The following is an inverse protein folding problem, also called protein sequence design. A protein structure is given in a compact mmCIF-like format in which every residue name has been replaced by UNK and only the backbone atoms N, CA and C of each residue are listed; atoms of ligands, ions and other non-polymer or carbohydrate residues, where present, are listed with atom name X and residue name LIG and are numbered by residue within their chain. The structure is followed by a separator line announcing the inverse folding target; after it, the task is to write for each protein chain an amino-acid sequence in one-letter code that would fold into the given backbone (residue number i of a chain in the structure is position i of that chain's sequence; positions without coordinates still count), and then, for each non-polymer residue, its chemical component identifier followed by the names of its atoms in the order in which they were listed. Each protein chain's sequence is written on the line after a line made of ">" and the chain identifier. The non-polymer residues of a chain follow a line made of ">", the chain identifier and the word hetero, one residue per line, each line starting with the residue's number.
data_IF_548945768449
#
_entry.id   IF_548945768449
#
_cell.length_a   1.000
_cell.length_b   1.000
_cell.length_c   1.000
_cell.angle_alpha   90.00
_cell.angle_beta   90.00
_cell.angle_gamma   90.00
#
_symmetry.space_group_name_H-M   'P 1'
#
loop_
_entity.id
_entity.type
_entity.pdbx_description
1 polymer ?
#
# COMPACT_ATOMS: atom_id res chain seq x y z
N UNK A 1 -0.81 -4.03 35.97
CA UNK A 1 0.46 -4.54 34.96
C UNK A 1 -0.59 -5.21 33.95
N UNK A 2 0.14 -4.78 32.52
CA UNK A 2 -0.43 -5.09 31.21
C UNK A 2 0.27 -6.29 31.03
N UNK A 3 -0.65 -7.61 30.60
CA UNK A 3 -0.20 -8.88 30.41
C UNK A 3 0.82 -8.61 28.80
N UNK A 4 1.89 -9.38 29.14
CA UNK A 4 3.02 -9.36 27.81
C UNK A 4 2.29 -10.00 26.89
N UNK A 5 2.19 -9.43 25.97
CA UNK A 5 2.15 -10.05 24.68
C UNK A 5 3.17 -10.65 23.65
N UNK A 6 2.80 -11.97 23.66
CA UNK A 6 4.62 -12.68 23.25
C UNK A 6 3.93 -12.79 21.57
N UNK A 7 4.03 -12.06 20.53
CA UNK A 7 4.60 -12.38 19.47
C UNK A 7 5.48 -13.71 18.80
N UNK A 8 5.61 -14.68 18.08
CA UNK A 8 6.20 -15.52 18.07
C UNK A 8 5.90 -16.12 16.65
N UNK A 9 6.61 -16.85 15.42
CA UNK A 9 6.54 -17.08 14.18
C UNK A 9 5.56 -18.26 14.17
N UNK A 10 4.69 -17.82 13.46
CA UNK A 10 3.60 -18.79 12.87
C UNK A 10 2.67 -18.31 13.38
N UNK A 11 2.53 -17.12 14.40
CA UNK A 11 1.48 -16.26 14.99
C UNK A 11 0.37 -15.58 13.97
N UNK A 12 -1.53 -15.99 13.99
CA UNK A 12 -2.08 -15.55 12.88
C UNK A 12 -3.01 -14.34 13.58
N UNK A 13 -3.19 -13.33 12.70
CA UNK A 13 -3.77 -12.26 13.34
C UNK A 13 -4.82 -11.67 12.53
N UNK A 14 -5.95 -10.98 13.36
CA UNK A 14 -6.80 -10.67 12.71
C UNK A 14 -7.09 -9.20 12.98
N UNK A 15 -7.24 -8.56 12.01
CA UNK A 15 -7.85 -7.25 11.33
C UNK A 15 -8.71 -6.92 11.32
N UNK A 16 -9.50 -6.04 12.01
CA UNK A 16 -11.06 -5.17 11.74
C UNK A 16 -11.01 -4.04 10.89
N UNK A 17 -11.43 -4.11 9.70
CA UNK A 17 -11.69 -2.80 8.53
C UNK A 17 -12.88 -2.41 8.65
N UNK A 18 -13.09 -1.41 9.42
CA UNK A 18 -13.85 -0.28 9.69
C UNK A 18 -15.31 -0.78 9.81
N UNK A 19 -15.14 -2.13 10.81
CA UNK A 19 -16.52 -2.85 11.12
C UNK A 19 -16.94 -3.60 10.00
N UNK A 20 -16.40 -3.66 8.61
CA UNK A 20 -16.99 -4.23 7.29
C UNK A 20 -16.64 -5.47 7.03
N UNK A 21 -15.12 -5.43 7.59
CA UNK A 21 -14.76 -6.98 7.00
C UNK A 21 -13.52 -7.51 8.02
N UNK A 22 -13.03 -8.65 8.09
CA UNK A 22 -11.89 -9.29 8.64
C UNK A 22 -10.85 -9.53 7.50
N UNK A 23 -9.95 -8.84 8.07
CA UNK A 23 -8.34 -9.29 7.01
C UNK A 23 -7.58 -10.36 8.04
N UNK A 24 -6.80 -11.63 7.47
CA UNK A 24 -5.99 -11.84 8.74
C UNK A 24 -4.45 -12.10 7.34
N UNK A 25 -3.68 -11.83 8.46
CA UNK A 25 -2.12 -11.96 8.30
C UNK A 25 -1.32 -12.91 9.07
N UNK A 26 -0.25 -13.76 8.30
CA UNK A 26 0.80 -14.43 9.63
C UNK A 26 1.94 -13.95 9.96
N UNK A 27 2.61 -14.20 11.02
CA UNK A 27 3.60 -13.46 10.90
C UNK A 27 4.33 -14.80 11.15
N UNK A 28 5.69 -14.67 9.43
CA UNK A 28 6.55 -15.86 8.82
C UNK A 28 7.44 -16.15 9.24
N UNK A 29 8.61 -14.86 9.45
CA UNK A 29 10.01 -14.52 9.62
C UNK A 29 10.32 -13.47 10.01
N UNK A 30 11.41 -13.41 10.31
CA UNK A 30 12.04 -12.56 11.10
C UNK A 30 13.21 -11.83 10.24
N UNK A 31 13.51 -10.54 9.54
CA UNK A 31 14.41 -10.30 8.80
C UNK A 31 15.23 -9.38 9.52
N UNK A 32 16.88 -10.16 9.79
CA UNK A 32 17.51 -9.34 10.52
C UNK A 32 18.26 -8.01 9.61
N UNK A 33 18.67 -8.24 8.28
CA UNK A 33 19.18 -7.47 7.59
C UNK A 33 18.37 -6.26 7.70
N UNK A 34 16.82 -5.85 7.55
CA UNK A 34 15.74 -4.95 7.75
C UNK A 34 15.19 -4.71 9.02
N UNK A 35 16.32 -4.72 9.65
CA UNK A 35 15.51 -3.59 11.07
C UNK A 35 15.28 -4.83 11.88
N UNK A 36 15.53 -5.73 12.12
CA UNK A 36 15.34 -7.27 12.61
C UNK A 36 13.70 -7.34 12.74
N UNK A 37 12.97 -6.97 11.39
CA UNK A 37 11.64 -6.60 11.40
C UNK A 37 10.91 -7.89 11.52
N UNK A 38 9.67 -7.96 11.96
CA UNK A 38 8.92 -8.76 11.28
C UNK A 38 8.22 -8.73 10.09
N UNK A 39 8.55 -10.06 9.27
CA UNK A 39 7.79 -10.62 8.11
C UNK A 39 6.73 -10.94 8.45
N UNK A 40 5.76 -10.31 7.79
CA UNK A 40 4.40 -11.25 7.18
C UNK A 40 3.89 -11.37 5.95
N UNK A 41 3.13 -12.85 5.77
CA UNK A 41 2.27 -12.51 4.74
C UNK A 41 0.56 -12.32 5.36
N UNK A 42 0.20 -11.74 4.13
CA UNK A 42 -1.24 -10.92 4.24
C UNK A 42 -2.07 -11.89 3.48
N UNK A 43 -3.25 -12.81 3.41
CA UNK A 43 -4.61 -13.00 3.30
C UNK A 43 -5.18 -12.08 2.48
N UNK A 44 -5.54 -13.29 1.17
CA UNK A 44 -6.36 -12.23 0.15
C UNK A 44 -7.83 -12.03 0.74
N UNK A 45 -7.99 -13.29 1.34
CA UNK A 45 -9.82 -13.23 1.29
C UNK A 45 -10.18 -11.88 2.76
N UNK A 46 -11.43 -10.79 1.38
CA UNK A 46 -11.82 -10.11 2.72
C UNK A 46 -13.42 -11.20 3.41
N UNK A 47 -13.04 -11.04 4.87
CA UNK A 47 -14.60 -12.16 5.70
C UNK A 47 -15.81 -11.53 6.22
N UNK A 48 -16.53 -11.87 6.33
CA UNK A 48 -17.85 -11.13 6.93
C UNK A 48 -17.03 -10.95 8.51
N UNK A 49 -17.59 -9.90 9.07
CA UNK A 49 -17.30 -9.51 10.21
C UNK A 49 -18.14 -10.99 11.14
N UNK A 50 -18.97 -11.64 11.00
CA UNK A 50 -19.17 -12.99 11.91
C UNK A 50 -17.96 -14.02 11.64
N UNK A 51 -17.84 -14.07 10.76
CA UNK A 51 -16.68 -14.98 10.57
C UNK A 51 -15.73 -15.45 11.57
N UNK A 52 -15.72 -16.66 11.81
CA UNK A 52 -15.08 -17.08 13.35
C UNK A 52 -14.19 -17.64 12.52
N UNK A 53 -13.03 -17.85 12.99
CA UNK A 53 -11.94 -17.66 12.24
C UNK A 53 -11.24 -19.55 12.27
N UNK A 54 -11.45 -20.17 11.27
CA UNK A 54 -10.60 -21.54 10.77
C UNK A 54 -9.02 -21.19 10.70
N UNK A 55 -7.98 -21.83 11.61
CA UNK A 55 -6.89 -21.88 10.94
C UNK A 55 -6.22 -22.30 9.57
N UNK A 56 -6.69 -23.96 9.77
CA UNK A 56 -6.79 -24.10 8.54
C UNK A 56 -7.14 -23.68 6.84
N UNK A 57 -8.42 -23.00 6.94
CA UNK A 57 -8.92 -22.66 5.93
C UNK A 57 -7.46 -20.87 5.38
N UNK A 58 -7.74 -20.26 6.53
CA UNK A 58 -7.00 -18.74 6.57
C UNK A 58 -5.53 -19.34 5.96
N UNK A 59 -4.73 -20.19 6.46
CA UNK A 59 -3.10 -20.72 5.96
C UNK A 59 -3.14 -21.39 4.37
N UNK A 60 -4.68 -21.65 3.85
CA UNK A 60 -4.45 -22.10 2.56
C UNK A 60 -5.12 -21.07 1.69
N UNK A 61 -5.47 -20.05 2.56
CA UNK A 61 -5.73 -18.77 1.25
C UNK A 61 -4.58 -18.54 0.07
N UNK A 62 -5.25 -17.82 -1.11
CA UNK A 62 -4.05 -17.01 -1.32
C UNK A 62 -4.00 -15.76 -0.80
N UNK A 63 -2.40 -15.33 -0.91
CA UNK A 63 -1.44 -14.41 -0.40
C UNK A 63 -1.71 -13.20 -1.21
N UNK A 64 -2.16 -11.96 -0.50
CA UNK A 64 -2.34 -10.61 -1.11
C UNK A 64 -1.13 -10.00 -1.32
N UNK A 65 0.08 -9.94 -0.34
CA UNK A 65 1.12 -9.55 0.28
C UNK A 65 2.20 -9.84 0.81
N UNK A 66 3.66 -9.55 0.79
CA UNK A 66 4.49 -9.85 2.04
C UNK A 66 4.60 -8.56 2.38
N UNK A 67 4.84 -8.19 3.60
CA UNK A 67 5.62 -7.08 4.51
C UNK A 67 6.57 -7.04 5.77
N UNK A 68 7.43 -5.84 5.81
CA UNK A 68 8.03 -6.14 7.20
C UNK A 68 7.13 -5.01 8.01
N UNK A 69 7.28 -5.50 9.00
CA UNK A 69 6.31 -4.34 10.44
C UNK A 69 7.18 -4.81 11.14
N UNK A 70 6.42 -3.85 12.31
CA UNK A 70 6.06 -4.01 13.94
C UNK A 70 5.35 -4.21 14.13
N UNK A 71 5.03 -5.67 14.49
CA UNK A 71 3.71 -6.55 15.10
C UNK A 71 3.20 -5.71 16.59
N UNK A 72 4.17 -5.27 16.79
CA UNK A 72 4.04 -4.74 18.58
C UNK A 72 2.98 -3.53 18.38
N UNK A 73 3.20 -2.25 17.56
CA UNK A 73 2.63 -1.56 17.59
C UNK A 73 0.84 -1.58 16.97
N UNK A 74 0.64 -2.42 16.12
CA UNK A 74 -0.60 -2.57 15.77
C UNK A 74 -1.02 -3.57 16.94
N UNK A 75 -0.74 -4.33 17.76
CA UNK A 75 -1.80 -4.90 19.12
C UNK A 75 -1.55 -4.09 20.03
N UNK A 76 -0.46 -3.06 20.28
CA UNK A 76 -0.58 -2.07 21.20
C UNK A 76 -1.88 -0.86 20.96
N UNK A 77 -1.82 -0.62 19.30
CA UNK A 77 -3.09 0.39 18.92
C UNK A 77 -4.26 -0.21 18.62
N UNK A 78 -4.36 -1.71 19.24
CA UNK A 78 -5.78 -2.53 18.48
C UNK A 78 -6.37 -2.23 17.40
N UNK A 79 -5.05 -2.42 15.92
CA UNK A 79 -4.89 -3.09 15.21
C UNK A 79 -5.79 -4.15 14.60
N UNK A 80 -4.85 -5.28 15.49
CA UNK A 80 -5.02 -6.21 15.14
C UNK A 80 -4.61 -6.88 16.68
N UNK A 81 -5.45 -8.37 16.64
CA UNK A 81 -5.22 -9.18 18.23
C UNK A 81 -5.22 -10.65 17.03
N UNK A 82 -4.52 -11.18 18.35
CA UNK A 82 -4.10 -12.61 17.82
C UNK A 82 -5.43 -13.43 17.77
N UNK A 83 -5.60 -14.34 16.95
CA UNK A 83 -6.75 -15.70 16.36
C UNK A 83 -6.32 -17.16 16.27
N UNK A 84 -5.24 -17.33 16.81
CA UNK A 84 -4.48 -18.40 16.18
C UNK A 84 -2.92 -19.24 16.00
N UNK A 85 -2.60 -19.94 15.39
CA UNK A 85 -1.14 -20.32 15.43
C UNK A 85 -0.90 -21.41 14.31
N UNK A 86 -0.07 -21.42 13.32
CA UNK A 86 0.01 -22.54 12.61
C UNK A 86 1.50 -22.57 12.08
N UNK A 87 1.96 -23.84 12.58
CA UNK A 87 3.40 -24.25 11.66
C UNK A 87 4.14 -24.27 9.97
N UNK A 88 2.33 -24.59 9.28
CA UNK A 88 2.75 -24.07 7.67
C UNK A 88 2.90 -22.95 7.28
N UNK A 89 4.08 -22.22 7.58
CA UNK A 89 4.38 -20.95 7.11
C UNK A 89 4.42 -20.25 5.83
N UNK A 90 4.50 -21.63 4.98
CA UNK A 90 4.26 -20.79 3.40
C UNK A 90 5.87 -20.43 3.14
N UNK A 91 6.84 -20.64 3.55
CA UNK A 91 8.24 -20.19 3.20
C UNK A 91 8.94 -20.01 1.66
N UNK A 92 7.98 -21.16 0.78
CA UNK A 92 8.16 -21.15 -0.83
C UNK A 92 8.09 -20.45 -1.37
N UNK A 93 6.39 -19.71 -0.66
CA UNK A 93 5.92 -18.58 -1.46
C UNK A 93 7.19 -17.41 -1.55
N UNK A 94 8.00 -17.23 0.39
CA UNK A 94 8.52 -16.06 0.96
C UNK A 94 9.91 -16.37 -0.22
N UNK A 95 10.38 -17.10 -0.65
CA UNK A 95 11.46 -17.15 -1.04
C UNK A 95 11.73 -16.57 -2.47
N UNK A 96 10.38 -16.52 -3.05
CA UNK A 96 10.28 -15.83 -4.54
C UNK A 96 9.89 -15.01 -4.39
N UNK A 97 9.62 -13.81 -3.49
CA UNK A 97 9.66 -12.57 -3.21
C UNK A 97 11.04 -11.81 -3.32
N UNK A 98 11.01 -10.63 -4.22
CA UNK A 98 12.33 -10.09 -3.45
C UNK A 98 11.47 -8.70 -2.74
N UNK A 99 12.63 -8.23 -2.02
CA UNK A 99 11.98 -6.98 -1.11
C UNK A 99 12.90 -5.52 -1.96
N UNK A 100 12.42 -4.89 -2.08
CA UNK A 100 13.45 -3.52 -2.66
C UNK A 100 12.70 -2.71 -2.32
N UNK A 101 13.48 -1.20 -2.39
CA UNK A 101 13.41 0.30 -2.12
C UNK A 101 14.40 1.11 -2.69
N UNK A 102 14.59 2.12 -3.51
CA UNK A 102 15.43 3.11 -3.84
C UNK A 102 15.98 4.17 -2.45
N UNK A 103 17.01 5.00 -2.48
CA UNK A 103 17.46 5.56 -1.86
C UNK A 103 18.40 6.81 -2.66
N UNK A 104 17.47 7.65 -2.06
CA UNK A 104 17.67 9.16 -2.39
C UNK A 104 19.08 9.65 -2.42
N UNK A 105 19.92 9.37 -1.29
CA UNK A 105 20.85 9.90 -0.67
C UNK A 105 22.17 8.57 -0.20
N UNK A 106 23.23 9.26 -0.17
CA UNK A 106 24.41 7.88 0.63
C UNK A 106 25.49 9.58 1.17
N UNK A 107 25.93 8.98 2.19
CA UNK A 107 27.07 9.54 2.69
C UNK A 107 28.22 8.95 2.74
N UNK A 108 29.07 9.50 1.94
CA UNK A 108 30.63 9.47 1.82
C UNK A 108 31.76 10.57 2.42
N UNK A 109 33.23 10.35 2.89
CA UNK A 109 33.79 10.80 3.22
C UNK A 109 35.16 11.20 2.61
N UNK A 110 34.16 13.06 2.27
CA UNK A 110 35.08 14.18 1.49
C UNK A 110 36.23 14.96 2.44
N UNK A 111 37.13 14.94 1.79
CA UNK A 111 38.39 15.70 2.96
C UNK A 111 38.00 15.08 4.44
N UNK A 112 38.17 14.00 4.89
CA UNK A 112 37.59 13.64 6.43
C UNK A 112 36.70 14.08 6.60
N UNK A 113 35.64 14.71 5.91
CA UNK A 113 34.30 14.93 6.79
C UNK A 113 33.06 14.14 5.88
N UNK A 114 31.74 13.72 6.78
CA UNK A 114 31.25 13.02 6.06
C UNK A 114 29.91 13.90 5.44
N UNK A 115 29.81 13.29 4.05
CA UNK A 115 29.01 14.47 3.01
C UNK A 115 27.97 13.60 2.96
N UNK A 116 26.85 14.55 2.51
CA UNK A 116 25.73 13.58 2.03
C UNK A 116 25.45 13.98 0.60
N UNK A 117 25.83 12.86 -0.19
CA UNK A 117 25.32 12.58 -1.38
C UNK A 117 24.20 12.55 -2.62
N UNK A 118 23.65 13.11 -3.01
CA UNK A 118 22.43 12.90 -3.65
C UNK A 118 22.20 12.54 -4.78
N UNK A 119 21.39 10.90 -4.76
CA UNK A 119 21.74 10.20 -5.92
C UNK A 119 20.07 9.89 -6.70
N UNK A 120 20.10 9.94 -7.61
CA UNK A 120 19.07 9.59 -8.45
C UNK A 120 18.39 7.96 -7.88
N UNK A 121 17.14 8.18 -7.12
CA UNK A 121 16.45 7.19 -6.31
C UNK A 121 16.24 6.04 -7.52
N UNK A 122 16.03 6.26 -8.55
CA UNK A 122 15.70 5.61 -9.94
C UNK A 122 16.72 4.87 -10.27
N UNK A 123 17.77 5.08 -9.89
CA UNK A 123 19.06 4.50 -10.81
C UNK A 123 19.71 3.39 -9.56
N UNK A 124 19.20 3.75 -8.40
CA UNK A 124 19.45 3.45 -6.92
C UNK A 124 18.84 2.35 -6.14
N UNK A 125 18.32 1.36 -6.94
CA UNK A 125 17.77 -0.01 -6.52
C UNK A 125 18.87 -0.70 -5.92
N UNK A 126 18.12 -0.93 -4.71
CA UNK A 126 18.63 -2.19 -3.53
C UNK A 126 17.54 -3.22 -3.39
N UNK A 127 17.56 -4.32 -3.61
CA UNK A 127 17.00 -5.77 -3.49
C UNK A 127 17.56 -6.89 -2.59
N UNK A 128 16.68 -7.45 -1.92
CA UNK A 128 17.40 -8.61 -0.86
C UNK A 128 16.20 -9.52 -0.68
N UNK A 129 16.39 -10.54 -0.73
CA UNK A 129 15.59 -11.92 0.19
C UNK A 129 15.89 -11.74 1.71
N UNK A 130 15.01 -11.92 2.53
CA UNK A 130 14.61 -11.96 3.81
C UNK A 130 16.01 -13.13 4.53
N UNK A 131 16.86 -11.97 5.35
CA UNK A 131 18.02 -12.54 5.67
C UNK A 131 19.31 -12.62 5.12
N UNK A 132 18.93 -12.03 3.93
CA UNK A 132 20.27 -12.01 2.94
C UNK A 132 20.43 -10.69 2.80
N UNK A 133 21.82 -10.50 2.23
CA UNK A 133 22.03 -8.94 2.22
C UNK A 133 21.58 -8.07 1.31
N UNK A 134 21.95 -6.66 1.41
CA UNK A 134 21.28 -6.38 0.09
C UNK A 134 22.18 -6.19 -1.08
N UNK A 135 21.87 -6.16 -2.07
CA UNK A 135 21.94 -6.58 -3.40
C UNK A 135 21.68 -4.83 -3.99
N UNK A 136 22.65 -4.33 -4.54
CA UNK A 136 22.45 -2.92 -4.81
C UNK A 136 22.36 -3.19 -6.68
N UNK A 137 21.26 -3.01 -7.36
CA UNK A 137 21.14 -3.45 -8.78
C UNK A 137 21.05 -2.17 -9.89
N UNK A 138 21.56 -0.45 -9.34
CA UNK A 138 21.23 0.48 -9.98
C UNK A 138 19.53 0.65 -10.32
N UNK A 139 19.52 0.61 -11.65
CA UNK A 139 18.07 0.50 -12.50
C UNK A 139 17.18 -0.79 -12.39
N UNK A 140 15.97 -0.63 -12.01
CA UNK A 140 15.41 -1.66 -11.32
C UNK A 140 15.42 -2.40 -13.26
N UNK A 141 15.30 -3.98 -13.53
CA UNK A 141 15.15 -4.26 -14.51
C UNK A 141 13.58 -4.32 -14.51
N UNK A 142 12.81 -4.35 -16.22
CA UNK A 142 11.38 -4.81 -16.06
C UNK A 142 11.18 -5.60 -15.59
N UNK A 143 11.64 -7.06 -16.01
CA UNK A 143 10.98 -8.00 -15.18
C UNK A 143 11.00 -8.25 -13.36
N UNK A 144 11.51 -7.29 -13.38
CA UNK A 144 11.76 -7.34 -11.62
C UNK A 144 10.20 -6.58 -11.13
N UNK A 145 9.64 -5.96 -11.77
CA UNK A 145 8.72 -4.62 -11.44
C UNK A 145 7.39 -5.39 -10.78
N UNK A 146 6.95 -6.54 -11.13
CA UNK A 146 5.81 -7.15 -10.45
C UNK A 146 6.63 -8.27 -9.68
N UNK A 147 7.90 -8.71 -9.55
CA UNK A 147 8.14 -9.68 -8.66
C UNK A 147 8.81 -8.93 -7.45
N UNK A 148 8.74 -7.50 -7.14
CA UNK A 148 9.45 -7.15 -5.97
C UNK A 148 7.75 -6.55 -4.83
N UNK A 149 7.96 -6.84 -3.60
CA UNK A 149 7.90 -6.22 -2.48
C UNK A 149 8.36 -5.25 -2.31
N UNK A 150 7.71 -4.21 -1.76
CA UNK A 150 7.97 -2.96 -0.89
C UNK A 150 9.13 -2.91 0.20
N UNK A 151 10.42 -2.82 0.19
CA UNK A 151 11.37 -3.43 1.85
C UNK A 151 10.79 -2.61 2.76
N UNK A 152 10.77 -1.61 2.93
CA UNK A 152 10.22 -0.77 4.25
C UNK A 152 10.30 -1.78 5.66
N UNK A 153 10.19 -0.99 6.43
CA UNK A 153 9.33 -1.40 7.64
C UNK A 153 8.37 -0.88 8.04
N UNK A 154 7.11 -0.95 7.49
CA UNK A 154 5.77 -0.02 7.37
C UNK A 154 4.71 -0.19 8.98
N UNK A 155 4.81 1.08 9.50
CA UNK A 155 3.97 1.07 10.17
C UNK A 155 2.63 0.28 10.51
N UNK A 156 2.29 0.35 11.66
CA UNK A 156 1.11 -0.83 11.90
C UNK A 156 -0.10 -0.26 10.53
N UNK A 157 -0.81 1.12 10.68
CA UNK A 157 -1.57 1.98 9.99
C UNK A 157 -1.45 1.68 8.77
N UNK A 158 -0.25 1.78 7.96
CA UNK A 158 0.08 1.14 6.38
C UNK A 158 -0.42 0.24 6.09
N UNK A 159 -0.26 -1.01 7.43
CA UNK A 159 -0.49 -2.68 6.76
C UNK A 159 -1.77 -2.66 6.55
N UNK A 160 -2.79 -2.32 7.68
CA UNK A 160 -3.98 -1.82 7.54
C UNK A 160 -4.76 -1.47 6.30
N UNK A 161 -3.86 -0.30 5.97
CA UNK A 161 -4.46 0.97 4.42
C UNK A 161 -4.27 -0.24 3.83
N UNK A 162 -3.10 -0.81 3.19
CA UNK A 162 -3.03 -2.07 1.81
C UNK A 162 -3.56 -3.25 2.17
N UNK A 163 -4.04 -3.59 3.49
CA UNK A 163 -4.94 -4.81 3.85
C UNK A 163 -6.37 -3.88 3.03
N UNK A 164 -6.68 -3.21 3.36
CA UNK A 164 -8.13 -2.00 2.88
C UNK A 164 -8.11 -2.20 1.34
N UNK A 165 -7.16 -1.41 1.01
CA UNK A 165 -7.27 -1.13 -0.70
C UNK A 165 -6.67 -1.57 -1.21
N UNK A 166 -4.80 -2.23 -1.17
CA UNK A 166 -4.10 -2.86 -1.79
C UNK A 166 -3.10 -1.95 -2.39
N UNK A 167 -3.15 -1.39 -1.80
CA UNK A 167 -1.76 -0.01 -1.86
C UNK A 167 -1.45 0.72 -0.75
N UNK A 168 -0.42 1.33 -0.45
CA UNK A 168 -0.26 2.17 0.55
C UNK A 168 -0.51 4.04 0.05
N UNK A 169 -0.50 4.64 0.53
CA UNK A 169 -1.08 6.07 0.29
C UNK A 169 -0.02 6.83 0.52
N UNK A 170 1.20 6.50 0.68
CA UNK A 170 2.29 7.79 0.82
C UNK A 170 2.68 7.67 -0.71
N UNK A 171 3.74 9.06 -0.36
CA UNK A 171 4.32 9.57 -1.71
C UNK A 171 5.68 8.76 -1.59
N UNK A 172 5.95 8.09 -2.77
CA UNK A 172 7.26 7.68 -2.97
C UNK A 172 7.91 7.29 -4.60
N UNK A 173 9.10 7.66 -4.90
CA UNK A 173 9.23 7.44 -6.10
C UNK A 173 9.26 5.98 -7.03
N UNK A 174 9.44 5.03 -6.40
CA UNK A 174 9.46 3.95 -6.35
C UNK A 174 8.14 3.43 -7.09
N UNK A 175 7.09 4.08 -7.26
CA UNK A 175 6.17 4.28 -7.62
C UNK A 175 5.52 4.81 -9.04
N UNK A 176 6.92 5.61 -9.11
CA UNK A 176 7.49 5.17 -11.18
C UNK A 176 7.41 4.53 -11.68
N UNK A 177 7.82 3.30 -10.90
CA UNK A 177 7.82 2.03 -11.54
C UNK A 177 6.97 0.49 -10.94
N UNK A 178 7.12 0.42 -9.92
CA UNK A 178 6.32 -0.45 -8.77
C UNK A 178 5.15 0.23 -8.78
N UNK A 179 4.00 0.02 -10.19
CA UNK A 179 2.79 0.55 -9.57
C UNK A 179 1.80 0.32 -8.47
N UNK A 180 0.63 0.87 -8.09
CA UNK A 180 0.02 1.10 -7.30
C UNK A 180 -0.88 -0.36 -7.56
N UNK A 181 -1.78 -0.99 -6.58
CA UNK A 181 -2.30 -2.03 -7.68
C UNK A 181 -4.16 -1.77 -6.72
N UNK A 182 -4.86 -1.18 -6.38
CA UNK A 182 -6.31 -1.02 -5.73
C UNK A 182 -6.70 -2.75 -5.83
N UNK A 183 -7.44 -3.20 -4.81
CA UNK A 183 -8.47 -3.95 -4.67
C UNK A 183 -10.01 -3.61 -5.67
N UNK A 184 -10.42 -4.69 -6.25
CA UNK A 184 -10.93 -4.27 -7.62
C UNK A 184 -12.23 -3.78 -6.65
N UNK A 185 -12.54 -3.48 -5.46
CA UNK A 185 -14.44 -2.88 -5.17
C UNK A 185 -13.66 -2.07 -4.50
N UNK A 186 -12.46 -1.54 -4.31
CA UNK A 186 -11.80 -0.82 -3.53
C UNK A 186 -12.19 0.92 -3.95
N UNK A 187 -12.95 1.98 -3.51
CA UNK A 187 -13.21 3.07 -3.62
C UNK A 187 -12.08 4.27 -3.86
N UNK A 188 -11.32 4.88 -4.20
CA UNK A 188 -10.24 5.97 -4.24
C UNK A 188 -10.78 7.35 -4.61
N UNK A 189 -11.18 8.23 -3.64
CA UNK A 189 -11.37 9.37 -3.69
C UNK A 189 -9.83 10.61 -4.14
N UNK A 190 -9.78 11.37 -4.83
CA UNK A 190 -8.26 11.93 -5.34
C UNK A 190 -9.05 13.43 -5.42
N UNK A 191 -7.69 14.42 -5.27
CA UNK A 191 -7.30 15.94 -5.48
C UNK A 191 -6.62 16.10 -6.12
N UNK A 192 -6.21 17.01 -7.69
CA UNK A 192 -5.28 17.50 -8.05
C UNK A 192 -5.45 18.43 -8.45
N UNK A 193 -4.01 19.35 -8.79
CA UNK A 193 -4.21 20.80 -9.36
C UNK A 193 -3.48 20.33 -10.32
N UNK A 194 -4.04 20.82 -11.67
CA UNK A 194 -3.74 20.38 -13.15
C UNK A 194 -3.67 21.70 -13.46
N UNK A 195 -2.67 22.46 -14.35
CA UNK A 195 -2.50 23.55 -15.05
C UNK A 195 -4.05 24.76 -15.21
N UNK A 196 -4.04 25.18 -14.08
CA UNK A 196 -4.54 26.12 -13.64
C UNK A 196 -6.29 25.71 -13.35
N UNK A 197 -6.22 24.52 -13.31
CA UNK A 197 -7.32 23.93 -12.75
C UNK A 197 -7.66 22.44 -11.36
N UNK A 198 -8.92 22.23 -11.18
CA UNK A 198 -8.74 21.70 -9.97
C UNK A 198 -9.45 20.57 -10.13
N UNK A 199 -8.62 19.64 -10.58
CA UNK A 199 -9.74 18.28 -10.87
C UNK A 199 -9.69 17.12 -9.59
N UNK A 200 -10.91 16.57 -9.66
CA UNK A 200 -11.43 16.01 -8.32
C UNK A 200 -11.67 13.94 -9.65
N UNK A 201 -11.13 13.24 -8.48
CA UNK A 201 -11.54 11.65 -9.10
C UNK A 201 -11.40 11.33 -7.97
N UNK A 202 -12.85 10.28 -8.82
CA UNK A 202 -13.05 8.69 -7.80
C UNK A 202 -13.03 7.64 -8.63
N UNK A 203 -12.02 6.40 -8.32
CA UNK A 203 -11.82 5.32 -8.71
C UNK A 203 -12.63 4.43 -7.90
N UNK A 204 -13.11 3.18 -8.97
CA UNK A 204 -13.31 2.29 -8.18
C UNK A 204 -12.35 0.62 -8.88
N UNK A 205 -11.35 0.09 -8.08
CA UNK A 205 -10.30 -0.48 -8.50
C UNK A 205 -9.60 0.33 -9.44
N UNK A 206 -9.29 0.08 -10.23
CA UNK A 206 -8.75 0.44 -11.09
C UNK A 206 -8.95 1.35 -12.02
N UNK A 207 -10.17 1.61 -12.05
CA UNK A 207 -11.43 2.16 -13.31
C UNK A 207 -11.73 3.84 -12.79
N UNK A 208 -11.75 4.31 -13.55
CA UNK A 208 -11.99 5.59 -12.93
C UNK A 208 -13.80 5.67 -13.26
N UNK A 209 -14.39 6.17 -12.32
CA UNK A 209 -15.94 6.26 -12.34
C UNK A 209 -16.72 7.76 -12.55
N UNK A 210 -15.74 8.69 -11.78
CA UNK A 210 -15.97 9.60 -11.80
C UNK A 210 -14.71 11.05 -11.89
N UNK A 211 -14.59 12.48 -12.77
CA UNK A 211 -14.21 13.18 -12.98
C UNK A 211 -14.41 14.31 -13.23
N UNK A 212 -14.16 15.31 -12.16
CA UNK A 212 -14.68 16.42 -12.06
C UNK A 212 -13.87 17.62 -11.97
N UNK A 213 -13.73 18.50 -13.22
CA UNK A 213 -12.93 19.73 -13.43
C UNK A 213 -13.43 20.98 -12.88
N UNK A 214 -12.66 21.82 -12.14
CA UNK A 214 -12.95 23.15 -11.60
C UNK A 214 -12.09 24.02 -12.05
N UNK A 215 -12.46 25.23 -12.32
CA UNK A 215 -11.50 26.15 -12.12
C UNK A 215 -10.59 26.24 -11.44
N UNK A 216 -9.18 27.12 -11.47
CA UNK A 216 -8.20 27.33 -10.83
C UNK A 216 -8.73 27.85 -9.26
N UNK A 217 -9.84 28.57 -8.83
CA UNK A 217 -10.13 29.12 -7.97
C UNK A 217 -11.27 28.07 -7.40
N UNK A 218 -11.55 27.13 -7.94
CA UNK A 218 -12.73 26.05 -7.77
C UNK A 218 -14.23 26.27 -7.71
N UNK A 219 -14.42 27.18 -8.30
CA UNK A 219 -15.98 28.09 -8.24
C UNK A 219 -16.93 27.34 -9.02
N UNK A 220 -16.32 27.68 -10.72
CA UNK A 220 -16.81 26.95 -11.44
C UNK A 220 -16.76 25.54 -12.15
N UNK A 221 -17.48 25.27 -12.87
CA UNK A 221 -17.49 23.95 -13.19
C UNK A 221 -16.64 23.84 -14.71
N UNK A 222 -15.77 22.95 -14.56
CA UNK A 222 -15.61 23.21 -16.45
C UNK A 222 -15.68 21.65 -17.44
N UNK A 223 -15.74 21.01 -16.28
CA UNK A 223 -16.28 19.31 -16.97
C UNK A 223 -16.94 18.25 -15.90
N UNK A 224 -17.60 17.35 -15.85
CA UNK A 224 -17.91 16.77 -15.47
C UNK A 224 -18.14 15.33 -16.13
N UNK A 225 -17.67 14.49 -15.92
CA UNK A 225 -17.59 13.08 -16.57
C UNK A 225 -18.13 11.71 -15.51
N UNK A 226 -18.67 10.53 -16.73
CA UNK A 226 -18.96 9.55 -15.52
C UNK A 226 -19.21 8.48 -16.06
N UNK A 227 -18.46 7.37 -15.47
CA UNK A 227 -18.63 6.20 -16.22
C UNK A 227 -20.10 5.68 -17.38
N UNK A 228 -19.75 5.20 -18.33
CA UNK A 228 -21.52 4.98 -19.18
C UNK A 228 -21.99 6.17 -19.90
N UNK A 229 -21.28 6.65 -19.62
CA UNK A 229 -21.94 8.32 -20.43
C UNK A 229 -21.04 8.05 -22.33
N UNK A 230 -21.94 8.42 -23.41
CA UNK A 230 -21.40 8.45 -24.70
C UNK A 230 -20.49 8.86 -24.90
N UNK A 231 -19.87 9.99 -24.34
CA UNK A 231 -18.50 10.74 -24.57
C UNK A 231 -17.67 10.70 -23.80
N UNK A 232 -17.15 9.39 -22.56
CA UNK A 232 -16.64 9.53 -21.44
C UNK A 232 -15.25 9.22 -22.27
N UNK A 233 -14.05 10.01 -22.23
CA UNK A 233 -13.03 9.43 -22.30
C UNK A 233 -12.35 8.93 -20.76
N UNK A 234 -13.10 8.55 -19.61
CA UNK A 234 -12.27 8.28 -18.51
C UNK A 234 -11.84 6.85 -18.72
N UNK A 235 -12.86 5.79 -19.27
CA UNK A 235 -12.45 4.54 -19.41
C UNK A 235 -10.71 4.33 -19.70
N UNK A 236 -10.24 5.03 -19.94
CA UNK A 236 -8.57 5.17 -20.42
C UNK A 236 -7.69 5.51 -19.35
N UNK A 237 -8.22 5.90 -18.35
CA UNK A 237 -7.19 6.68 -17.35
C UNK A 237 -7.53 5.25 -16.17
N UNK A 238 -6.34 5.18 -15.73
CA UNK A 238 -5.92 3.75 -14.77
C UNK A 238 -5.58 4.48 -13.95
N UNK A 239 -6.20 4.49 -12.38
CA UNK A 239 -5.82 4.63 -11.24
C UNK A 239 -4.34 4.20 -11.03
N UNK A 240 -3.61 2.91 -11.28
CA UNK A 240 -2.39 2.76 -11.80
C UNK A 240 -1.18 3.63 -12.34
N UNK A 241 -1.55 3.99 -13.46
CA UNK A 241 -1.38 4.56 -14.48
C UNK A 241 -0.63 5.91 -13.98
N UNK A 242 -1.23 6.56 -13.20
CA UNK A 242 -1.06 7.95 -12.12
C UNK A 242 0.01 7.76 -10.98
N UNK A 243 1.09 8.48 -10.70
CA UNK A 243 1.88 8.59 -9.95
C UNK A 243 1.27 9.43 -8.68
N UNK A 244 0.26 8.93 -7.62
CA UNK A 244 -0.12 9.85 -6.67
C UNK A 244 0.55 9.81 -5.46
N UNK A 245 0.73 11.45 -5.14
CA UNK A 245 1.35 11.91 -3.64
C UNK A 245 -0.23 11.99 -2.30
N UNK A 246 0.50 11.95 -1.19
CA UNK A 246 -0.12 11.30 -0.36
C UNK A 246 -0.98 12.59 0.13
N UNK A 247 -1.18 13.57 -0.79
CA UNK A 247 -2.10 14.93 -0.48
C UNK A 247 -3.24 14.62 -1.27
N UNK A 248 -2.30 14.10 -2.45
CA UNK A 248 -4.29 14.06 -3.24
C UNK A 248 -5.12 12.85 -2.95
N UNK A 249 -4.65 12.33 -2.18
CA UNK A 249 -6.21 11.30 -1.12
C UNK A 249 -6.86 11.95 -0.30
N UNK A 250 -8.08 12.04 -0.73
CA UNK A 250 -9.04 13.08 -0.10
C UNK A 250 -9.70 11.76 0.50
N UNK A 251 -11.22 12.05 1.54
CA UNK A 251 -12.23 11.44 2.04
C UNK A 251 -13.08 11.60 1.20
N UNK A 252 -13.91 10.18 1.26
CA UNK A 252 -15.43 10.56 0.34
C UNK A 252 -16.09 11.45 0.95
N UNK A 253 -16.39 11.64 1.79
CA UNK A 253 -17.31 12.86 2.73
C UNK A 253 -16.92 14.08 2.00
N UNK A 254 -15.85 14.40 1.64
CA UNK A 254 -14.91 15.74 0.82
C UNK A 254 -15.45 15.70 -0.22
N UNK A 255 -15.05 14.56 -1.01
CA UNK A 255 -15.43 14.28 -2.53
C UNK A 255 -16.54 14.41 -2.53
N UNK A 256 -17.32 13.78 -1.90
CA UNK A 256 -19.08 14.14 -2.25
C UNK A 256 -19.58 15.29 -1.56
N UNK A 257 -19.35 16.21 -0.75
CA UNK A 257 -19.45 17.60 -0.49
C UNK A 257 -19.33 18.34 -1.85
N UNK A 258 -18.20 18.36 -2.03
CA UNK A 258 -17.96 18.54 -3.45
C UNK A 258 -19.01 18.77 -4.87
N UNK A 259 -18.89 17.34 -4.47
CA UNK A 259 -19.70 17.04 -6.13
C UNK A 259 -20.95 17.42 -6.13
N UNK A 260 -21.66 17.49 -4.30
CA UNK A 260 -23.11 17.85 -4.82
C UNK A 260 -22.92 19.25 -4.78
N UNK A 261 -22.23 20.14 -4.27
CA UNK A 261 -22.00 21.53 -4.49
C UNK A 261 -22.35 21.61 -5.53
N UNK A 262 -21.45 21.42 -6.83
CA UNK A 262 -21.05 21.40 -8.09
C UNK A 262 -21.76 20.99 -8.98
N UNK A 263 -21.87 19.76 -9.43
CA UNK A 263 -23.24 19.46 -9.89
C UNK A 263 -24.44 18.79 -9.75
N UNK A 264 -25.23 19.29 -8.56
CA UNK A 264 -26.69 18.83 -8.30
C UNK A 264 -27.10 20.59 -8.19
N UNK A 265 -26.49 21.45 -9.04
CA UNK A 265 -27.46 22.65 -9.46
C UNK A 265 -28.17 22.91 -10.25
#
# INVERSE_FOLDING_TARGET
>A
MAKRIVTRIGNIFCAEIEGKFKCFFQYIAKDMTQLNSSVIRVFKTHYPMEYKPVISDIIKDEIAFYAHTVLYAGIYFNAWYKVGTSKELGLEGLQKIWFGYTQRDTTEKIDGLWTIIDLNPLENWWIWHVNEPFIEIGVLPKEYENLIEKGEVFPYNEIVMRMKSGYYIYTQVEYEIIKRKPLPDYHSYLKREEDKTIVYYHFVGDSLQQKLTLSEDGTTVLSVESAGSQDSNIDRIKFCDINWEYDHFISKEEFETIWKKMVNI
#
